data_IF_464040853825
#
_entry.id   IF_464040853825
#
_cell.length_a   1.000
_cell.length_b   1.000
_cell.length_c   1.000
_cell.angle_alpha   90.00
_cell.angle_beta   90.00
_cell.angle_gamma   90.00
#
_symmetry.space_group_name_H-M   'P 1'
#
loop_
_entity.id
_entity.type
_entity.pdbx_description
1 polymer ?
#
# COMPACT_ATOMS: atom_id res chain seq x y z
N UNK A 1 21.89 0.36 6.01
CA UNK A 1 22.95 1.28 5.84
C UNK A 1 24.00 0.52 5.94
N UNK A 2 25.16 0.85 5.36
CA UNK A 2 26.25 0.29 4.92
C UNK A 2 27.01 -0.24 6.20
N UNK A 3 27.61 0.78 7.08
CA UNK A 3 28.09 0.80 7.87
C UNK A 3 27.26 1.26 9.38
N UNK A 4 26.76 -0.06 10.22
CA UNK A 4 25.95 0.49 10.92
C UNK A 4 26.51 1.36 12.48
N UNK A 5 27.67 0.28 13.02
CA UNK A 5 28.46 0.94 13.71
C UNK A 5 28.81 2.59 13.95
N UNK A 6 29.69 3.01 12.55
CA UNK A 6 30.22 4.10 12.70
C UNK A 6 28.84 5.16 12.86
N UNK A 7 27.88 4.70 12.41
CA UNK A 7 26.06 5.25 12.31
C UNK A 7 25.81 5.60 13.43
N UNK A 8 26.19 4.46 14.23
CA UNK A 8 25.55 4.95 15.46
C UNK A 8 26.01 5.68 16.31
N UNK A 9 27.83 5.72 15.90
CA UNK A 9 28.82 6.65 17.14
C UNK A 9 28.49 7.76 16.54
N UNK A 10 28.32 8.19 14.96
CA UNK A 10 27.41 10.11 14.57
C UNK A 10 26.70 10.25 15.24
N UNK A 11 25.57 9.18 15.26
CA UNK A 11 24.32 9.83 15.80
C UNK A 11 24.21 10.00 17.26
N UNK A 12 25.32 9.30 18.52
CA UNK A 12 25.16 9.54 19.31
C UNK A 12 25.97 10.51 19.53
N UNK A 13 26.81 11.08 18.91
CA UNK A 13 27.93 12.15 18.81
C UNK A 13 26.70 13.51 18.76
N UNK A 14 25.80 13.59 17.60
CA UNK A 14 24.86 14.17 17.06
C UNK A 14 23.71 15.01 18.33
N UNK A 15 23.13 13.42 19.65
CA UNK A 15 22.61 13.73 20.44
C UNK A 15 23.11 14.55 21.51
N UNK A 16 24.53 14.12 21.42
CA UNK A 16 24.86 14.97 22.70
C UNK A 16 25.52 16.26 23.05
N UNK A 17 25.16 17.00 21.44
CA UNK A 17 25.54 18.30 21.61
C UNK A 17 23.91 18.41 21.65
N UNK A 18 23.25 19.60 21.96
CA UNK A 18 22.00 20.40 22.31
C UNK A 18 21.97 21.48 20.88
N UNK A 19 22.09 21.02 19.71
CA UNK A 19 21.73 21.68 18.28
C UNK A 19 20.49 22.45 18.35
N UNK A 20 20.41 23.28 17.57
CA UNK A 20 19.47 24.01 17.21
C UNK A 20 18.41 23.01 16.37
N UNK A 21 16.81 23.22 16.97
CA UNK A 21 15.66 21.99 16.30
C UNK A 21 15.29 22.52 14.68
N UNK A 22 15.92 21.89 13.41
CA UNK A 22 15.81 21.97 12.54
C UNK A 22 15.56 20.72 12.10
N UNK A 23 15.19 20.66 10.47
CA UNK A 23 15.46 19.32 9.30
C UNK A 23 16.49 18.22 10.39
N UNK A 24 17.40 18.28 10.66
CA UNK A 24 18.57 17.66 10.75
C UNK A 24 17.71 16.77 11.69
N UNK A 25 17.59 17.33 12.81
CA UNK A 25 16.97 17.05 14.13
C UNK A 25 16.07 15.36 13.85
N UNK A 26 14.84 15.98 13.19
CA UNK A 26 14.41 14.71 12.17
C UNK A 26 15.17 13.62 11.43
N UNK A 27 15.65 14.17 10.73
CA UNK A 27 16.93 13.35 9.71
C UNK A 27 17.71 12.75 11.23
N UNK A 28 18.06 12.57 12.18
CA UNK A 28 18.68 12.49 12.64
C UNK A 28 18.24 11.29 13.94
N UNK A 29 16.53 11.44 14.02
CA UNK A 29 15.70 10.77 14.96
C UNK A 29 15.17 9.55 13.69
N UNK A 30 15.51 9.48 12.46
CA UNK A 30 14.90 9.04 11.56
C UNK A 30 16.43 7.52 10.89
N UNK A 31 17.09 8.18 11.30
CA UNK A 31 18.29 7.47 11.02
C UNK A 31 18.43 6.97 12.24
N UNK A 32 18.31 7.15 13.36
CA UNK A 32 18.23 6.21 15.05
C UNK A 32 17.12 4.89 14.88
N UNK A 33 16.29 5.35 14.20
CA UNK A 33 15.02 4.41 13.91
C UNK A 33 15.21 3.13 12.92
N UNK A 34 15.91 3.50 12.34
CA UNK A 34 16.50 2.56 11.09
C UNK A 34 17.76 1.68 11.69
N UNK A 35 18.71 2.58 13.02
CA UNK A 35 19.46 1.37 13.87
C UNK A 35 19.30 0.46 14.66
N UNK A 36 18.23 1.35 15.76
CA UNK A 36 17.50 0.42 16.45
C UNK A 36 15.79 -0.48 15.92
N UNK A 37 16.06 -0.54 14.53
CA UNK A 37 14.88 -1.65 13.93
C UNK A 37 14.78 -3.03 14.64
N UNK A 38 13.71 -3.61 14.99
CA UNK A 38 13.62 -4.68 16.07
C UNK A 38 13.74 -5.86 14.81
N UNK A 39 15.10 -6.79 15.22
CA UNK A 39 15.53 -7.91 15.09
C UNK A 39 13.95 -8.79 14.44
N UNK A 40 13.33 -8.70 15.56
CA UNK A 40 12.38 -9.84 15.51
C UNK A 40 11.04 -9.13 16.10
N UNK A 41 9.69 -9.34 15.85
CA UNK A 41 8.65 -9.64 16.10
C UNK A 41 7.98 -9.71 17.65
N UNK A 42 8.87 -10.46 18.35
CA UNK A 42 9.02 -10.76 19.87
C UNK A 42 9.37 -9.67 20.28
N UNK A 43 11.12 -8.62 19.71
CA UNK A 43 11.39 -7.58 20.66
C UNK A 43 10.58 -6.57 20.74
N UNK A 44 9.74 -6.14 21.64
CA UNK A 44 8.99 -5.60 22.06
C UNK A 44 10.13 -4.01 22.50
N UNK A 45 10.96 -3.95 22.97
CA UNK A 45 11.66 -2.95 23.85
C UNK A 45 12.12 -2.39 22.35
N UNK A 46 12.48 -3.27 21.55
CA UNK A 46 13.58 -2.65 20.07
C UNK A 46 12.55 -1.87 19.30
N UNK A 47 11.05 -2.77 19.05
CA UNK A 47 10.13 -2.51 18.42
C UNK A 47 9.58 -0.74 19.24
N UNK A 48 9.55 -0.82 20.06
CA UNK A 48 9.05 0.10 21.10
C UNK A 48 9.61 1.98 20.82
N UNK A 49 11.26 1.40 21.04
CA UNK A 49 12.08 2.13 21.10
C UNK A 49 11.98 2.82 19.35
N UNK A 50 11.82 2.12 18.60
CA UNK A 50 12.00 2.52 17.42
C UNK A 50 10.93 4.16 17.12
N UNK A 51 9.52 2.71 17.20
CA UNK A 51 8.28 3.68 17.26
C UNK A 51 8.49 5.05 17.73
N UNK A 52 8.87 5.17 18.68
CA UNK A 52 9.48 6.21 19.58
C UNK A 52 10.28 7.17 18.84
N UNK A 53 11.44 6.83 18.21
CA UNK A 53 12.07 7.69 17.23
C UNK A 53 10.88 8.38 16.46
N UNK A 54 10.13 7.38 15.39
CA UNK A 54 9.62 7.92 14.31
C UNK A 54 8.33 9.02 15.29
N UNK A 55 7.85 8.75 16.43
CA UNK A 55 7.19 9.88 16.72
C UNK A 55 7.25 10.83 17.08
N UNK A 56 8.70 10.93 17.57
CA UNK A 56 9.58 12.16 17.76
C UNK A 56 9.51 13.16 16.60
N UNK A 57 10.02 12.33 15.02
CA UNK A 57 9.82 13.49 14.09
C UNK A 57 8.68 13.52 13.81
N UNK A 58 7.43 13.11 13.71
CA UNK A 58 6.08 13.15 13.63
C UNK A 58 5.64 14.49 14.92
N UNK A 59 5.67 14.45 16.09
CA UNK A 59 5.34 15.38 16.56
C UNK A 59 6.00 16.73 16.30
N UNK A 60 7.45 16.55 16.03
CA UNK A 60 8.07 17.73 15.55
C UNK A 60 8.02 18.52 14.45
N UNK A 61 7.52 17.58 13.47
CA UNK A 61 7.40 18.13 12.00
C UNK A 61 6.01 18.85 11.66
N UNK A 62 5.01 18.13 12.45
CA UNK A 62 3.56 18.68 11.98
C UNK A 62 3.14 19.73 12.34
N UNK A 63 3.63 20.47 13.17
CA UNK A 63 3.84 22.10 13.64
C UNK A 63 3.94 23.19 12.58
N UNK A 64 4.93 22.38 11.93
CA UNK A 64 5.98 23.32 11.17
C UNK A 64 5.65 22.62 9.09
N UNK A 65 4.73 24.14 8.65
CA UNK A 65 4.80 23.53 7.08
C UNK A 65 5.79 23.08 6.19
N UNK A 66 7.00 23.74 6.79
CA UNK A 66 8.58 23.65 5.71
C UNK A 66 8.90 22.05 6.32
N UNK A 67 8.86 21.27 7.08
CA UNK A 67 8.80 20.41 7.58
C UNK A 67 7.89 19.15 7.55
N UNK A 68 6.95 19.16 7.17
CA UNK A 68 6.13 18.24 6.45
C UNK A 68 6.01 17.00 6.02
N UNK A 69 7.61 17.51 4.98
CA UNK A 69 8.30 16.36 4.22
C UNK A 69 8.62 15.29 5.43
N UNK A 70 8.95 15.52 6.30
CA UNK A 70 9.45 14.90 7.23
C UNK A 70 8.49 13.69 8.37
N UNK A 71 7.53 14.52 8.00
CA UNK A 71 6.17 13.28 8.18
C UNK A 71 5.90 12.05 7.22
N UNK A 72 6.05 12.44 6.15
CA UNK A 72 5.69 11.53 4.91
C UNK A 72 7.24 11.23 5.29
N UNK A 73 8.08 10.93 5.24
CA UNK A 73 9.61 9.88 5.26
C UNK A 73 9.22 9.50 6.43
N UNK A 74 9.23 9.68 7.52
CA UNK A 74 8.97 8.85 8.64
C UNK A 74 8.09 8.03 8.29
N UNK A 75 6.75 8.38 7.66
CA UNK A 75 5.68 6.97 7.39
C UNK A 75 6.05 6.53 6.62
N UNK A 76 7.00 6.43 5.44
CA UNK A 76 7.45 5.70 4.81
C UNK A 76 8.91 4.58 4.92
N UNK A 77 9.62 5.20 5.82
CA UNK A 77 10.36 4.60 7.10
C UNK A 77 9.65 3.44 7.75
N UNK A 78 8.39 4.08 8.82
CA UNK A 78 8.06 3.44 9.73
C UNK A 78 7.26 2.14 9.02
N UNK A 79 6.81 2.29 8.01
CA UNK A 79 5.91 1.61 7.20
C UNK A 79 7.04 0.24 6.75
N UNK A 80 7.66 0.47 6.23
CA UNK A 80 9.20 -0.64 6.40
C UNK A 80 9.71 -1.30 7.06
N UNK A 81 9.40 -0.79 8.58
CA UNK A 81 9.71 -1.74 10.01
C UNK A 81 8.57 -2.17 10.19
N UNK A 82 7.56 -1.67 10.17
CA UNK A 82 6.03 -2.58 10.29
C UNK A 82 5.40 -3.85 9.78
N UNK A 83 6.28 -3.68 8.33
CA UNK A 83 5.57 -5.00 7.35
C UNK A 83 5.85 -6.30 8.17
N UNK A 84 6.79 -6.86 9.08
CA UNK A 84 6.88 -7.86 10.00
C UNK A 84 5.65 -7.79 10.91
N UNK A 85 5.35 -7.15 11.34
CA UNK A 85 4.40 -7.32 12.91
C UNK A 85 2.85 -7.09 12.11
N UNK A 86 2.45 -6.75 10.88
CA UNK A 86 1.17 -6.66 10.31
C UNK A 86 0.92 -8.10 10.07
N UNK A 87 1.40 -9.69 10.66
CA UNK A 87 1.02 -10.75 10.39
C UNK A 87 -0.18 -11.18 11.38
N UNK A 88 -0.67 -11.83 11.55
CA UNK A 88 -1.69 -12.25 12.53
C UNK A 88 -1.36 -12.48 14.07
N UNK A 89 -1.80 -11.97 14.94
CA UNK A 89 -1.52 -11.69 16.11
C UNK A 89 -0.31 -10.95 16.51
N UNK A 90 0.07 -10.09 16.07
CA UNK A 90 1.07 -9.36 15.98
C UNK A 90 0.31 -7.50 15.93
N UNK A 91 -0.43 -7.35 14.75
CA UNK A 91 -0.76 -6.35 14.31
C UNK A 91 -1.72 -5.32 15.23
N UNK A 92 -1.71 -5.76 16.26
CA UNK A 92 -2.34 -4.91 17.22
C UNK A 92 -1.41 -4.06 17.97
N UNK A 93 0.01 -4.39 17.85
CA UNK A 93 1.07 -3.55 18.36
C UNK A 93 0.87 -2.77 18.04
N UNK A 94 0.73 -2.65 16.53
CA UNK A 94 0.98 -1.17 15.74
C UNK A 94 -0.36 -0.20 15.61
N UNK A 95 -1.45 -0.48 16.42
CA UNK A 95 -2.52 -0.12 16.11
C UNK A 95 -2.32 1.97 16.45
N UNK A 96 -1.59 2.00 18.15
CA UNK A 96 -1.09 3.03 18.61
C UNK A 96 -0.59 3.82 17.65
N UNK A 97 0.87 3.37 17.24
CA UNK A 97 1.50 4.25 16.68
C UNK A 97 1.21 4.88 14.73
N UNK A 98 0.76 3.35 14.25
CA UNK A 98 0.09 3.70 13.31
C UNK A 98 -1.15 4.78 12.90
N UNK A 99 -2.26 4.49 13.75
CA UNK A 99 -3.04 5.38 14.44
C UNK A 99 -3.06 6.76 14.40
N UNK A 100 -2.02 7.32 15.17
CA UNK A 100 -1.04 8.35 15.10
C UNK A 100 -0.53 8.91 13.75
N UNK A 101 0.53 8.46 13.21
CA UNK A 101 0.60 8.84 11.82
C UNK A 101 -0.28 8.68 10.52
N UNK A 102 -1.12 8.02 10.50
CA UNK A 102 -2.52 8.39 10.11
C UNK A 102 -3.44 9.75 10.20
N UNK A 103 -3.40 9.90 11.50
CA UNK A 103 -3.85 11.13 12.26
C UNK A 103 -3.66 12.47 11.50
N UNK A 104 -1.78 12.34 11.90
CA UNK A 104 -1.10 13.52 11.00
C UNK A 104 -1.32 13.69 10.13
N UNK A 105 -0.96 12.27 9.05
CA UNK A 105 -1.00 12.96 7.25
C UNK A 105 -2.17 13.61 7.30
N UNK A 106 -3.50 12.60 7.93
CA UNK A 106 -4.62 13.41 7.34
C UNK A 106 -4.78 14.93 7.80
N UNK A 107 -4.61 15.64 8.42
CA UNK A 107 -4.10 16.77 9.15
C UNK A 107 -3.24 17.58 7.72
N UNK A 108 -2.37 17.09 7.00
CA UNK A 108 -1.48 17.39 5.89
C UNK A 108 -2.28 17.42 5.04
N UNK A 109 -2.14 18.32 4.48
CA UNK A 109 -2.42 18.70 2.26
C UNK A 109 -0.84 18.01 1.81
N UNK A 110 -1.18 17.02 2.52
CA UNK A 110 0.25 16.11 1.61
C UNK A 110 -0.69 15.56 0.07
N UNK A 111 0.42 15.86 -1.22
CA UNK A 111 0.05 15.41 -2.42
C UNK A 111 -0.38 13.78 -2.63
N UNK A 112 0.25 12.62 -1.92
CA UNK A 112 0.31 11.18 -2.08
C UNK A 112 -1.25 11.05 -1.50
N UNK A 113 -2.28 10.85 -2.09
CA UNK A 113 -2.86 10.33 -1.84
C UNK A 113 -3.58 8.95 -1.75
N UNK A 114 -2.68 8.28 -2.50
CA UNK A 114 -2.59 6.54 -2.68
C UNK A 114 -1.72 6.13 -1.44
N UNK A 115 -0.53 6.78 -1.01
CA UNK A 115 0.01 6.47 0.14
C UNK A 115 -0.79 6.51 1.47
N UNK A 116 -1.69 7.60 1.37
CA UNK A 116 -2.49 7.91 2.78
C UNK A 116 -3.42 6.63 2.94
N UNK A 117 -4.41 6.19 1.56
CA UNK A 117 -5.06 5.70 1.25
C UNK A 117 -4.86 4.18 1.57
N UNK A 118 -3.32 3.61 1.33
CA UNK A 118 -2.71 2.27 1.76
C UNK A 118 -2.78 2.41 3.47
N UNK A 119 -2.34 3.50 4.07
CA UNK A 119 -1.83 3.34 5.43
C UNK A 119 -3.50 3.28 6.11
N UNK A 120 -4.79 3.71 5.78
CA UNK A 120 -6.04 3.96 6.20
C UNK A 120 -5.89 2.12 6.15
N UNK A 121 -6.34 1.78 5.15
CA UNK A 121 -6.84 0.58 4.84
C UNK A 121 -5.96 -0.29 5.88
N UNK A 122 -4.85 -0.01 6.24
CA UNK A 122 -3.96 -1.16 6.95
C UNK A 122 -4.24 -1.07 8.55
N UNK A 123 -4.66 0.38 8.51
CA UNK A 123 -5.05 1.01 9.88
C UNK A 123 -6.25 0.02 10.50
N UNK A 124 -7.18 0.11 9.16
CA UNK A 124 -8.43 -0.45 9.19
C UNK A 124 -8.60 -2.28 9.81
N UNK A 125 -7.49 -2.82 8.84
CA UNK A 125 -7.68 -4.26 8.79
C UNK A 125 -6.99 -4.31 10.11
N UNK A 126 -6.08 -3.67 10.83
CA UNK A 126 -5.50 -3.31 12.52
C UNK A 126 -6.17 -3.78 13.52
N UNK A 127 -7.63 -2.80 13.40
CA UNK A 127 -8.86 -2.31 14.17
C UNK A 127 -9.39 -3.90 14.53
N UNK A 128 -10.17 -4.11 13.00
CA UNK A 128 -10.82 -5.18 12.91
C UNK A 128 -10.34 -6.41 13.49
N UNK A 129 -8.81 -6.81 13.17
CA UNK A 129 -8.01 -8.12 13.84
C UNK A 129 -8.09 -8.04 15.34
N UNK A 130 -8.42 -5.95 16.14
CA UNK A 130 -8.39 -6.39 17.12
C UNK A 130 -9.49 -6.59 17.88
N UNK A 131 -10.47 -6.40 17.28
CA UNK A 131 -12.02 -6.69 17.65
C UNK A 131 -12.47 -5.54 18.09
N UNK A 132 -11.49 -4.14 17.47
CA UNK A 132 -12.07 -2.50 17.81
C UNK A 132 -12.55 -2.08 16.72
N UNK A 133 -14.16 -2.38 17.18
CA UNK A 133 -14.95 -2.18 15.99
C UNK A 133 -15.18 -0.83 16.02
N UNK A 134 -16.00 -0.11 16.76
CA UNK A 134 -16.07 1.60 16.99
C UNK A 134 -15.11 2.68 16.36
N UNK A 135 -13.62 1.91 17.07
CA UNK A 135 -12.82 2.59 15.90
C UNK A 135 -12.62 2.62 14.66
N UNK A 136 -13.04 1.05 14.34
CA UNK A 136 -12.90 1.11 12.83
C UNK A 136 -13.74 1.47 11.68
N UNK A 137 -15.12 1.44 12.57
CA UNK A 137 -16.67 2.36 11.76
C UNK A 137 -16.26 4.08 12.02
N UNK A 138 -15.38 4.52 12.96
CA UNK A 138 -14.97 6.21 12.94
C UNK A 138 -14.07 6.31 12.16
N UNK A 139 -12.81 5.42 11.69
CA UNK A 139 -12.09 5.24 10.52
C UNK A 139 -12.80 5.24 9.15
N UNK A 140 -13.61 4.55 9.11
CA UNK A 140 -14.49 4.34 7.78
C UNK A 140 -15.27 5.36 7.47
N UNK A 141 -16.05 6.55 8.46
CA UNK A 141 -16.09 7.71 8.17
C UNK A 141 -15.69 8.73 7.42
N UNK A 142 -14.52 8.56 7.70
CA UNK A 142 -13.49 9.31 7.12
C UNK A 142 -12.44 8.58 5.56
N UNK A 143 -12.34 7.40 5.89
CA UNK A 143 -11.11 6.73 4.70
C UNK A 143 -11.75 6.85 3.77
N UNK A 144 -13.32 6.43 3.90
CA UNK A 144 -14.21 6.04 3.02
C UNK A 144 -14.47 6.86 1.80
N UNK A 145 -15.22 8.19 2.06
CA UNK A 145 -15.04 9.59 1.56
C UNK A 145 -13.84 9.84 0.65
N UNK A 146 -13.00 9.85 1.14
CA UNK A 146 -11.21 10.53 1.02
C UNK A 146 -11.12 9.20 0.05
N UNK A 147 -10.77 7.85 -0.12
CA UNK A 147 -10.65 6.92 -0.85
C UNK A 147 -11.27 7.19 -1.99
N UNK A 148 -12.71 7.59 -2.08
CA UNK A 148 -14.01 7.42 -3.32
C UNK A 148 -13.52 8.53 -3.58
N UNK A 149 -13.25 9.92 -3.05
CA UNK A 149 -12.34 10.43 -3.93
C UNK A 149 -11.41 10.95 -4.57
N UNK A 150 -10.54 10.60 -3.93
CA UNK A 150 -8.92 10.99 -4.35
C UNK A 150 -8.05 9.58 -4.79
N UNK A 151 -9.03 8.37 -4.95
CA UNK A 151 -8.12 7.02 -4.88
C UNK A 151 -9.06 6.57 -5.45
N UNK A 152 -10.09 6.41 -6.04
CA UNK A 152 -11.82 5.45 -6.70
C UNK A 152 -11.14 4.07 -6.84
N UNK A 153 -10.24 3.51 -7.54
CA UNK A 153 -9.89 2.49 -7.44
C UNK A 153 -10.03 1.35 -6.45
N UNK A 154 -9.07 2.31 -5.40
CA UNK A 154 -9.19 1.33 -3.81
C UNK A 154 -10.89 1.43 -3.40
N UNK A 155 -11.38 1.93 -3.74
CA UNK A 155 -12.82 1.95 -2.88
C UNK A 155 -13.96 1.11 -2.64
N UNK A 156 -13.80 -0.18 -3.89
CA UNK A 156 -14.13 -1.44 -3.81
C UNK A 156 -13.77 -2.34 -2.56
N UNK A 157 -12.30 -1.90 -2.33
CA UNK A 157 -11.50 -2.32 -1.11
C UNK A 157 -11.97 -2.60 -0.07
N UNK A 158 -11.95 -0.69 0.09
CA UNK A 158 -12.84 -0.53 1.41
C UNK A 158 -14.27 -0.69 1.84
N UNK A 159 -14.97 -0.93 0.49
CA UNK A 159 -16.49 -1.08 0.34
C UNK A 159 -16.90 -2.66 0.70
N UNK A 160 -15.87 -3.27 0.15
CA UNK A 160 -15.83 -4.57 0.48
C UNK A 160 -15.06 -5.55 2.35
N UNK A 161 -14.72 -4.57 2.66
CA UNK A 161 -14.65 -4.27 4.07
C UNK A 161 -15.63 -3.83 5.28
N UNK A 162 -15.97 -2.97 4.44
CA UNK A 162 -17.26 -2.34 5.47
C UNK A 162 -18.25 -2.98 5.61
N UNK A 163 -19.08 -3.58 4.21
CA UNK A 163 -19.91 -4.68 3.86
C UNK A 163 -19.79 -5.86 4.75
N UNK A 164 -17.98 -6.74 4.94
CA UNK A 164 -18.32 -8.22 5.65
C UNK A 164 -18.25 -7.57 6.78
N UNK A 165 -17.45 -6.67 7.26
CA UNK A 165 -17.95 -6.12 8.89
C UNK A 165 -18.94 -5.45 9.40
N UNK A 166 -19.90 -5.07 8.66
CA UNK A 166 -20.90 -4.73 9.02
C UNK A 166 -21.39 -3.04 9.65
N UNK A 167 -19.95 -2.50 8.81
CA UNK A 167 -19.50 -1.13 9.21
C UNK A 167 -20.34 0.44 8.68
N UNK A 168 -21.27 0.03 8.08
CA UNK A 168 -22.14 0.86 7.31
C UNK A 168 -23.59 0.71 6.94
N UNK A 169 -24.21 1.57 7.50
CA UNK A 169 -25.88 1.67 7.29
C UNK A 169 -26.71 1.23 6.04
N UNK A 170 -27.85 0.33 6.18
CA UNK A 170 -28.55 -0.02 5.19
C UNK A 170 -28.90 1.05 4.43
N UNK A 171 -29.10 2.36 4.07
CA UNK A 171 -29.71 2.93 3.20
C UNK A 171 -27.88 3.34 1.99
N UNK A 172 -27.08 3.71 3.11
CA UNK A 172 -25.63 3.68 2.26
C UNK A 172 -25.70 2.57 1.52
N UNK A 173 -26.08 1.62 2.26
CA UNK A 173 -25.75 0.15 1.33
C UNK A 173 -26.22 -0.05 0.10
N UNK A 174 -27.98 0.33 0.55
CA UNK A 174 -28.65 0.48 -1.03
C UNK A 174 -28.11 1.35 -1.82
N UNK A 175 -28.04 2.64 -1.21
CA UNK A 175 -26.95 3.82 -2.56
C UNK A 175 -26.00 3.10 -3.56
N UNK A 176 -24.84 2.35 -2.07
CA UNK A 176 -23.29 2.45 -2.82
C UNK A 176 -23.91 1.06 -3.79
N UNK A 177 -24.55 0.37 -3.59
CA UNK A 177 -25.14 -0.62 -4.68
C UNK A 177 -25.57 -0.24 -5.78
N UNK A 178 -26.22 0.78 -6.30
CA UNK A 178 -26.62 0.88 -7.24
C UNK A 178 -25.17 1.67 -8.31
N UNK A 179 -24.39 2.49 -7.09
CA UNK A 179 -23.16 3.10 -8.13
C UNK A 179 -22.41 1.94 -9.28
N UNK A 180 -22.42 0.92 -9.04
CA UNK A 180 -22.20 0.12 -10.01
C UNK A 180 -22.27 -1.63 -9.73
N UNK A 181 -22.50 -2.13 -10.77
CA UNK A 181 -22.52 -3.81 -11.26
C UNK A 181 -21.39 -4.72 -10.29
N UNK A 182 -19.82 -3.75 -10.35
CA UNK A 182 -18.57 -4.12 -9.26
C UNK A 182 -19.04 -4.01 -7.91
N UNK A 183 -19.43 -2.85 -7.41
CA UNK A 183 -20.45 -2.32 -6.17
C UNK A 183 -21.08 -3.53 -5.60
N UNK A 184 -22.46 -3.57 -6.15
CA UNK A 184 -23.27 -4.61 -6.37
C UNK A 184 -22.73 -6.34 -5.91
N UNK A 185 -21.88 -6.78 -7.21
CA UNK A 185 -21.47 -7.95 -6.72
C UNK A 185 -20.24 -8.00 -5.58
N UNK A 186 -19.33 -7.23 -5.25
CA UNK A 186 -18.89 -7.04 -4.17
C UNK A 186 -19.44 -7.05 -3.08
N UNK A 187 -21.08 -6.52 -2.60
CA UNK A 187 -22.13 -6.58 -1.36
C UNK A 187 -22.58 -8.03 -1.71
N UNK A 188 -22.65 -8.59 -2.12
CA UNK A 188 -23.03 -9.89 -2.49
C UNK A 188 -22.48 -10.95 -2.02
N UNK A 189 -20.69 -11.12 -2.35
CA UNK A 189 -19.88 -11.85 -2.14
C UNK A 189 -19.30 -11.57 -0.53
N UNK A 190 -19.31 -10.59 -0.51
CA UNK A 190 -18.99 -10.29 1.12
C UNK A 190 -20.12 -9.77 2.28
N UNK A 191 -21.22 -10.27 1.97
CA UNK A 191 -22.43 -10.65 2.74
C UNK A 191 -22.20 -11.90 3.42
N UNK A 192 -22.03 -12.89 1.71
CA UNK A 192 -21.84 -14.19 2.17
C UNK A 192 -20.58 -14.31 3.08
N UNK A 193 -19.31 -13.50 2.70
CA UNK A 193 -18.38 -14.16 3.49
C UNK A 193 -18.38 -13.97 5.38
N UNK A 194 -19.51 -12.42 5.35
CA UNK A 194 -19.85 -11.73 6.85
C UNK A 194 -20.48 -13.15 7.46
N UNK A 195 -21.83 -14.10 6.36
CA UNK A 195 -22.44 -15.09 7.04
C UNK A 195 -21.72 -16.49 7.20
N UNK A 196 -21.12 -16.47 6.08
CA UNK A 196 -19.75 -17.89 6.49
C UNK A 196 -19.09 -17.99 7.88
N UNK A 197 -18.48 -16.61 8.35
CA UNK A 197 -17.52 -16.34 9.41
C UNK A 197 -18.53 -16.18 10.57
N UNK A 198 -19.84 -15.95 10.47
CA UNK A 198 -20.65 -16.42 11.61
C UNK A 198 -21.57 -17.68 11.97
N UNK A 199 -20.89 -18.76 10.70
CA UNK A 199 -21.72 -20.37 10.71
C UNK A 199 -23.18 -20.02 10.48
N UNK A 200 -23.45 -18.79 9.57
CA UNK A 200 -25.02 -18.59 9.93
C UNK A 200 -25.60 -17.94 8.37
N UNK A 201 -25.08 -18.92 7.57
CA UNK A 201 -25.28 -19.07 6.12
C UNK A 201 -26.70 -19.56 5.86
N UNK A 202 -27.19 -18.87 4.34
CA UNK A 202 -28.91 -18.43 4.07
C UNK A 202 -28.44 -20.10 3.74
N UNK A 203 -30.02 -20.73 3.30
CA UNK A 203 -30.29 -21.84 2.45
C UNK A 203 -30.06 -21.56 0.97
N UNK A 204 -30.24 -20.25 0.48
CA UNK A 204 -30.48 -20.17 -0.89
C UNK A 204 -29.05 -19.67 -1.63
N UNK A 205 -27.90 -20.22 -0.83
CA UNK A 205 -26.43 -19.80 -1.28
C UNK A 205 -26.06 -20.11 -2.16
N UNK A 206 -26.48 -21.25 -2.95
CA UNK A 206 -26.44 -21.17 -4.38
C UNK A 206 -26.85 -20.55 -5.58
N UNK A 207 -28.44 -20.39 -5.29
CA UNK A 207 -29.02 -19.08 -6.10
C UNK A 207 -28.20 -17.63 -5.92
N UNK A 208 -28.00 -17.31 -4.84
CA UNK A 208 -26.98 -16.19 -5.05
C UNK A 208 -25.92 -16.07 -5.50
N UNK A 209 -25.41 -16.90 -5.45
CA UNK A 209 -23.97 -17.07 -6.11
C UNK A 209 -24.32 -17.18 -7.28
N UNK A 210 -24.96 -17.80 -8.13
CA UNK A 210 -25.60 -17.98 -9.44
C UNK A 210 -25.86 -16.81 -10.07
N UNK A 211 -26.74 -15.52 -9.43
CA UNK A 211 -27.07 -14.45 -9.14
C UNK A 211 -26.02 -13.22 -9.60
N UNK A 212 -24.94 -13.75 -8.29
CA UNK A 212 -24.08 -12.71 -8.59
C UNK A 212 -23.04 -13.19 -9.74
N UNK A 213 -22.36 -14.61 -9.98
CA UNK A 213 -21.88 -15.02 -11.54
C UNK A 213 -22.35 -14.14 -12.71
N UNK A 214 -24.06 -14.43 -12.54
CA UNK A 214 -24.69 -14.10 -13.78
C UNK A 214 -24.71 -12.62 -14.23
N UNK A 215 -24.06 -11.48 -12.84
CA UNK A 215 -24.42 -10.03 -12.95
C UNK A 215 -22.75 -9.74 -13.29
N UNK A 216 -22.13 -10.60 -12.77
CA UNK A 216 -20.35 -10.57 -13.05
C UNK A 216 -20.35 -10.88 -14.54
N UNK A 217 -21.11 -11.34 -15.41
CA UNK A 217 -21.21 -11.78 -16.69
C UNK A 217 -21.64 -10.49 -17.53
N UNK A 218 -22.44 -9.75 -16.77
CA UNK A 218 -22.55 -8.60 -18.01
C UNK A 218 -21.68 -7.43 -17.32
N UNK A 219 -20.59 -7.82 -16.87
CA UNK A 219 -19.73 -6.02 -16.85
C UNK A 219 -18.91 -6.60 -18.00
N UNK A 220 -19.21 -5.29 -19.02
CA UNK A 220 -18.70 -5.60 -19.85
C UNK A 220 -17.08 -5.77 -20.29
N UNK A 221 -16.63 -6.79 -20.91
CA UNK A 221 -15.01 -6.92 -20.91
C UNK A 221 -14.58 -6.02 -22.24
N UNK A 222 -15.29 -4.91 -22.91
CA UNK A 222 -15.25 -4.16 -23.96
C UNK A 222 -14.20 -2.31 -23.59
N UNK A 223 -14.78 -2.24 -22.31
CA UNK A 223 -14.53 -0.68 -21.87
C UNK A 223 -13.46 -0.94 -21.08
N UNK A 224 -12.14 -0.22 -21.60
CA UNK A 224 -11.23 -0.25 -20.96
C UNK A 224 -10.12 -1.03 -19.90
N UNK A 225 -9.12 -1.09 -19.89
CA UNK A 225 -8.15 -1.86 -19.18
C UNK A 225 -8.56 -2.08 -17.45
N UNK A 226 -8.50 -1.23 -17.03
CA UNK A 226 -9.01 -0.69 -15.61
C UNK A 226 -10.11 -1.70 -15.29
N UNK A 227 -11.69 -1.76 -15.86
CA UNK A 227 -12.49 -2.39 -15.58
C UNK A 227 -12.22 -4.17 -16.16
N UNK A 228 -11.53 -4.17 -17.22
CA UNK A 228 -10.65 -5.65 -17.12
C UNK A 228 -10.15 -6.36 -16.17
N UNK A 229 -9.33 -5.68 -15.38
CA UNK A 229 -8.53 -5.70 -14.15
C UNK A 229 -9.50 -5.81 -13.22
N UNK A 230 -10.57 -5.17 -12.75
CA UNK A 230 -11.30 -5.45 -12.00
C UNK A 230 -12.01 -6.20 -12.10
N UNK A 231 -12.30 -7.11 -13.39
CA UNK A 231 -13.25 -7.90 -13.33
C UNK A 231 -12.65 -9.51 -13.15
N UNK A 232 -11.39 -9.39 -13.65
CA UNK A 232 -10.26 -10.37 -13.38
C UNK A 232 -10.34 -10.94 -11.76
N UNK A 233 -10.27 -9.73 -10.87
CA UNK A 233 -10.35 -9.67 -9.59
C UNK A 233 -11.49 -10.21 -9.32
N UNK A 234 -12.66 -10.12 -9.10
CA UNK A 234 -13.70 -10.54 -9.29
C UNK A 234 -13.90 -11.46 -8.84
N UNK A 235 -13.35 -12.38 -10.38
CA UNK A 235 -14.01 -13.33 -11.01
C UNK A 235 -12.96 -14.66 -10.09
N UNK A 236 -11.58 -14.34 -9.74
CA UNK A 236 -11.31 -15.12 -8.88
C UNK A 236 -11.55 -14.94 -7.06
N UNK A 237 -12.30 -13.96 -6.82
CA UNK A 237 -12.75 -13.99 -5.56
C UNK A 237 -14.15 -14.97 -5.81
N UNK A 238 -14.70 -14.91 -6.43
CA UNK A 238 -15.87 -15.41 -6.18
C UNK A 238 -15.91 -17.18 -6.76
N UNK A 239 -14.94 -17.14 -7.65
CA UNK A 239 -14.36 -18.59 -7.41
C UNK A 239 -13.97 -19.09 -6.45
N UNK A 240 -13.16 -18.39 -5.54
CA UNK A 240 -12.51 -19.19 -4.18
C UNK A 240 -13.67 -19.40 -3.60
N UNK A 241 -14.69 -18.16 -3.23
CA UNK A 241 -15.89 -18.05 -2.27
C UNK A 241 -17.00 -19.81 -2.97
N UNK A 242 -17.04 -19.59 -4.07
CA UNK A 242 -17.83 -20.48 -4.36
C UNK A 242 -17.43 -22.29 -3.89
N UNK A 243 -15.84 -21.77 -4.38
CA UNK A 243 -15.31 -23.61 -3.31
C UNK A 243 -15.33 -23.45 -2.25
N UNK A 244 -15.26 -22.15 -1.51
CA UNK A 244 -15.45 -22.73 -0.09
C UNK A 244 -16.95 -23.22 0.24
N UNK A 245 -17.82 -21.95 -0.52
CA UNK A 245 -19.01 -22.85 -0.07
C UNK A 245 -19.77 -23.91 -0.87
N UNK A 246 -18.86 -24.74 -1.34
CA UNK A 246 -19.32 -25.89 -2.12
C UNK A 246 -19.96 -26.35 -3.70
N UNK A 247 -20.35 -24.60 -4.10
CA UNK A 247 -20.84 -24.58 -5.31
C UNK A 247 -19.66 -24.58 -6.88
N UNK A 248 -19.19 -26.17 -7.27
CA UNK A 248 -18.71 -25.91 -8.03
C UNK A 248 -19.16 -25.95 -9.45
N UNK A 249 -20.29 -25.28 -9.66
CA UNK A 249 -20.91 -24.86 -10.96
C UNK A 249 -20.12 -23.35 -11.08
N UNK A 250 -20.34 -22.67 -10.58
CA UNK A 250 -20.14 -21.42 -10.03
C UNK A 250 -18.37 -20.65 -10.26
N UNK A 251 -17.66 -22.24 -9.51
CA UNK A 251 -15.96 -21.80 -9.51
C UNK A 251 -15.75 -22.49 -10.64
N UNK A 252 -16.67 -23.49 -11.48
CA UNK A 252 -15.76 -23.44 -12.50
C UNK A 252 -15.97 -22.95 -13.87
N UNK A 253 -17.36 -21.98 -14.03
CA UNK A 253 -17.77 -21.02 -14.48
C UNK A 253 -16.80 -20.04 -14.40
N UNK A 254 -16.26 -19.11 -13.51
CA UNK A 254 -15.66 -18.32 -13.31
C UNK A 254 -13.83 -18.48 -13.54
N UNK A 255 -13.51 -19.73 -13.55
CA UNK A 255 -12.25 -20.22 -14.02
C UNK A 255 -12.52 -20.07 -15.60
N UNK A 256 -13.56 -20.59 -16.18
CA UNK A 256 -13.52 -20.92 -18.10
C UNK A 256 -13.81 -19.79 -18.42
N UNK A 257 -14.09 -18.46 -17.59
CA UNK A 257 -13.89 -17.27 -18.02
C UNK A 257 -12.73 -16.42 -17.61
N UNK A 258 -11.97 -16.93 -17.14
CA UNK A 258 -10.20 -16.55 -16.43
C UNK A 258 -9.75 -16.88 -17.69
N UNK A 259 -9.59 -18.51 -18.20
CA UNK A 259 -9.26 -18.81 -19.23
C UNK A 259 -9.26 -18.22 -20.45
N UNK A 260 -10.62 -17.86 -20.58
CA UNK A 260 -11.34 -17.29 -22.06
C UNK A 260 -10.38 -15.89 -22.41
N UNK A 261 -10.49 -15.01 -21.14
CA UNK A 261 -9.67 -13.81 -20.62
C UNK A 261 -8.09 -13.77 -21.33
N UNK A 262 -7.88 -14.93 -20.28
CA UNK A 262 -5.85 -15.15 -20.75
C UNK A 262 -6.00 -15.61 -22.07
N UNK A 263 -6.67 -16.21 -22.82
CA UNK A 263 -6.65 -16.47 -23.94
C UNK A 263 -7.05 -15.13 -25.53
N UNK A 264 -7.46 -14.54 -24.99
CA UNK A 264 -7.84 -13.54 -25.78
C UNK A 264 -6.49 -12.15 -25.42
N UNK A 265 -6.21 -12.27 -24.59
CA UNK A 265 -4.69 -11.81 -24.28
C UNK A 265 -4.16 -12.06 -25.43
N UNK A 266 -3.26 -13.16 -25.05
CA UNK A 266 -2.17 -14.20 -26.32
C UNK A 266 -2.52 -14.11 -27.51
N UNK A 267 -4.08 -14.46 -27.81
CA UNK A 267 -4.73 -13.83 -29.43
C UNK A 267 -4.13 -12.40 -30.23
N UNK A 268 -4.52 -11.18 -29.23
CA UNK A 268 -4.24 -9.83 -29.39
C UNK A 268 -2.52 -9.29 -29.23
N UNK A 269 -1.46 -9.80 -28.53
CA UNK A 269 -0.52 -10.16 -28.26
C UNK A 269 0.57 -10.75 -29.60
N UNK A 270 -0.30 -12.29 -29.96
CA UNK A 270 0.56 -12.90 -31.38
C UNK A 270 -0.03 -12.08 -32.62
N UNK A 271 -1.17 -11.35 -32.31
CA UNK A 271 -1.80 -10.45 -33.49
C UNK A 271 -0.76 -9.26 -33.69
N UNK A 272 -0.67 -8.36 -32.75
CA UNK A 272 0.14 -7.27 -32.83
C UNK A 272 2.21 -7.80 -33.05
N UNK A 273 2.27 -8.67 -32.70
CA UNK A 273 3.42 -9.35 -33.06
C UNK A 273 3.33 -9.87 -34.45
N UNK A 274 2.16 -10.08 -35.11
CA UNK A 274 2.16 -10.48 -36.83
C UNK A 274 2.22 -9.10 -37.99
N UNK A 275 2.07 -7.86 -37.17
CA UNK A 275 1.67 -6.50 -37.68
C UNK A 275 3.17 -5.47 -37.46
N UNK A 276 4.26 -6.23 -36.40
CA UNK A 276 5.32 -5.27 -36.45
C UNK A 276 5.98 -5.48 -37.65
N UNK A 277 6.62 -4.70 -38.69
CA UNK A 277 7.65 -4.70 -39.57
C UNK A 277 8.91 -5.22 -39.10
N UNK A 278 9.58 -6.09 -39.60
CA UNK A 278 10.42 -6.80 -39.89
C UNK A 278 11.44 -5.93 -40.11
N UNK A 279 11.68 -5.14 -38.24
CA UNK A 279 13.18 -4.79 -38.50
C UNK A 279 14.19 -4.78 -38.19
N UNK A 280 15.30 -5.02 -38.38
CA UNK A 280 16.47 -5.93 -37.93
C UNK A 280 16.80 -5.61 -36.66
N UNK A 281 17.92 -5.86 -35.78
CA UNK A 281 17.74 -6.50 -34.41
C UNK A 281 18.51 -4.89 -34.16
N UNK A 282 17.66 -3.64 -33.38
CA UNK A 282 17.84 -2.66 -32.59
C UNK A 282 16.73 -2.30 -31.63
N UNK A 283 16.96 -2.03 -30.42
CA UNK A 283 15.92 -1.66 -29.26
C UNK A 283 14.69 -2.50 -29.08
N UNK A 284 15.20 -3.61 -28.26
CA UNK A 284 14.51 -4.41 -27.23
C UNK A 284 14.79 -3.58 -25.91
N UNK A 285 13.60 -2.58 -25.59
CA UNK A 285 13.72 -2.13 -24.33
C UNK A 285 12.67 -1.34 -23.57
N UNK A 286 11.30 -2.07 -23.18
CA UNK A 286 10.19 -1.12 -22.41
C UNK A 286 9.31 -2.38 -22.50
N UNK A 287 9.48 -3.17 -21.99
CA UNK A 287 7.75 -4.08 -20.93
C UNK A 287 8.39 -4.98 -20.40
N UNK A 288 8.49 -3.97 -19.43
CA UNK A 288 8.47 -4.75 -17.36
C UNK A 288 7.57 -3.83 -16.64
N UNK A 289 6.57 -4.41 -16.69
CA UNK A 289 5.47 -4.06 -15.70
C UNK A 289 4.64 -5.30 -15.68
N UNK A 290 5.04 -5.71 -14.60
CA UNK A 290 4.16 -6.51 -13.74
C UNK A 290 4.91 -6.47 -12.45
N UNK A 291 4.16 -5.94 -11.47
CA UNK A 291 4.76 -5.99 -10.46
C UNK A 291 3.47 -6.40 -9.34
N UNK A 292 3.52 -7.91 -8.75
CA UNK A 292 3.47 -8.21 -7.22
C UNK A 292 1.78 -8.46 -6.73
N UNK A 293 1.09 -9.19 -6.89
CA UNK A 293 -0.25 -9.34 -6.30
C UNK A 293 -0.14 -10.98 -5.95
N UNK A 294 0.81 -11.28 -5.29
CA UNK A 294 0.69 -13.28 -4.72
C UNK A 294 1.12 -13.07 -3.33
N UNK A 295 0.64 -12.24 -2.33
CA UNK A 295 0.81 -12.25 -0.46
C UNK A 295 -0.40 -12.18 0.12
N UNK A 296 -1.35 -12.94 0.34
CA UNK A 296 -2.11 -13.39 1.24
C UNK A 296 -3.78 -14.06 0.48
N UNK A 297 -2.82 -15.51 0.75
CA UNK A 297 -3.60 -16.72 1.55
C UNK A 297 -3.24 -17.52 1.98
N UNK A 298 -3.58 -18.12 3.36
CA UNK A 298 -2.81 -18.75 4.41
C UNK A 298 -2.99 -20.36 3.75
N UNK A 299 -1.62 -20.45 3.76
CA UNK A 299 -1.58 -22.06 3.33
C UNK A 299 -2.65 -22.97 3.27
N UNK A 300 -2.44 -23.87 2.07
CA UNK A 300 -2.40 -25.35 1.98
C UNK A 300 -1.24 -25.71 1.27
N UNK A 301 -0.34 -26.44 1.80
CA UNK A 301 0.82 -26.96 1.76
C UNK A 301 0.34 -28.24 0.57
N UNK A 302 0.73 -28.28 -0.83
CA UNK A 302 1.30 -29.04 -1.84
C UNK A 302 2.63 -29.14 -2.00
N UNK A 303 3.46 -30.21 -1.94
CA UNK A 303 5.10 -30.23 -2.00
C UNK A 303 5.41 -30.44 -3.67
N UNK A 304 6.89 -29.86 -3.82
CA UNK A 304 7.37 -29.71 -4.97
C UNK A 304 7.24 -28.14 -5.55
N UNK A 305 7.97 -27.48 -5.63
CA UNK A 305 9.04 -27.02 -6.14
C UNK A 305 10.43 -26.14 -5.70
N UNK A 306 11.07 -26.24 -5.87
CA UNK A 306 12.64 -25.43 -5.93
C UNK A 306 12.91 -24.02 -6.21
N UNK A 307 13.20 -22.97 -5.84
CA UNK A 307 13.09 -21.74 -6.41
C UNK A 307 14.54 -21.64 -7.71
N UNK A 308 14.66 -21.41 -8.94
CA UNK A 308 15.64 -20.74 -9.16
C UNK A 308 14.80 -19.64 -10.16
N UNK A 309 15.89 -18.47 -9.96
CA UNK A 309 15.96 -17.01 -10.42
C UNK A 309 15.42 -15.72 -9.41
N UNK A 310 15.91 -15.02 -8.99
CA UNK A 310 16.02 -13.37 -8.98
C UNK A 310 15.49 -12.86 -9.15
N UNK A 311 14.44 -12.08 -8.32
CA UNK A 311 13.70 -10.78 -9.07
C UNK A 311 14.34 -9.52 -9.09
N UNK A 312 14.65 -9.12 -9.84
CA UNK A 312 15.17 -7.37 -9.84
C UNK A 312 14.15 -6.77 -9.50
N UNK A 313 14.05 -5.79 -8.86
CA UNK A 313 13.12 -4.42 -8.03
C UNK A 313 14.21 -3.55 -8.78
N UNK A 314 13.06 -2.84 -9.38
CA UNK A 314 13.45 -1.20 -10.17
C UNK A 314 13.72 -0.17 -9.07
N UNK A 315 14.57 -0.12 -8.95
CA UNK A 315 15.84 1.36 -8.77
C UNK A 315 14.79 2.19 -9.52
N UNK A 316 14.10 3.01 -9.00
CA UNK A 316 14.07 4.23 -8.78
C UNK A 316 15.00 5.32 -8.76
N UNK A 317 16.18 5.31 -9.05
CA UNK A 317 16.84 6.41 -8.56
C UNK A 317 16.77 7.81 -7.93
N UNK A 318 16.87 7.40 -6.69
CA UNK A 318 16.91 9.18 -6.22
C UNK A 318 18.11 9.78 -6.33
N UNK A 319 18.22 11.21 -6.90
CA UNK A 319 19.45 11.69 -6.93
C UNK A 319 20.42 12.10 -6.09
N UNK A 320 21.55 11.23 -5.19
CA UNK A 320 22.72 11.64 -4.83
C UNK A 320 22.94 12.83 -4.69
N UNK A 321 22.56 13.96 -3.85
CA UNK A 321 22.96 15.27 -4.15
C UNK A 321 24.94 15.20 -3.68
N UNK A 322 25.88 15.41 -4.42
CA UNK A 322 27.06 15.65 -4.36
C UNK A 322 27.38 15.89 -2.81
N UNK A 323 28.25 16.27 -2.13
CA UNK A 323 28.63 16.47 -1.45
C UNK A 323 29.18 18.33 -1.57
N UNK A 324 28.39 19.23 -1.17
CA UNK A 324 29.47 20.19 -1.18
C UNK A 324 30.05 20.48 -0.46
N UNK A 325 31.05 20.79 -1.10
CA UNK A 325 32.73 21.08 -0.20
C UNK A 325 32.45 22.54 -0.54
N UNK A 326 32.29 22.99 0.47
CA UNK A 326 32.74 24.71 1.13
C UNK A 326 33.80 25.41 1.40
N UNK A 327 34.40 25.44 0.31
CA UNK A 327 35.38 26.54 0.57
C UNK A 327 34.96 28.14 0.85
N UNK A 328 35.64 28.60 1.61
CA UNK A 328 34.97 29.66 2.15
C UNK A 328 36.90 30.19 2.11
N UNK A 329 36.87 31.40 1.45
CA UNK A 329 37.96 32.66 1.23
C UNK A 329 38.65 32.84 -0.03
N UNK A 330 38.32 34.24 -0.48
CA UNK A 330 37.99 35.69 -0.29
C UNK A 330 37.47 36.27 -1.53
N UNK A 331 36.94 37.41 -1.08
CA UNK A 331 36.42 38.32 -1.59
C UNK A 331 37.70 39.48 -1.88
N UNK A 332 36.95 40.26 -3.08
CA UNK A 332 38.01 41.23 -3.57
C UNK A 332 38.75 41.76 -4.36
N UNK A 333 38.43 42.33 -5.39
CA UNK A 333 39.45 43.59 -6.07
C UNK A 333 39.90 43.50 -7.33
N UNK A 334 39.47 43.50 -8.75
CA UNK A 334 40.27 44.11 -9.46
C UNK A 334 40.53 45.56 -9.75
N UNK A 335 40.63 46.34 -9.18
CA UNK A 335 40.87 47.32 -9.75
C UNK A 335 42.05 48.37 -9.43
N UNK A 336 42.59 48.30 -11.25
CA UNK A 336 43.96 48.52 -11.81
C UNK A 336 43.88 50.89 -11.67
N UNK A 337 44.78 50.99 -10.79
CA UNK A 337 45.39 52.36 -10.81
C UNK A 337 47.18 52.13 -10.40
N UNK A 338 47.33 53.01 -11.32
CA UNK A 338 49.36 53.38 -11.30
C UNK A 338 49.85 53.87 -10.16
N UNK A 339 51.06 53.36 -10.59
CA UNK A 339 52.27 54.32 -9.72
C UNK A 339 52.19 55.53 -9.85
N UNK A 340 52.66 56.43 -8.34
CA UNK A 340 53.81 56.93 -8.50
C UNK A 340 53.66 57.49 -6.88
N UNK A 341 55.25 57.27 -6.28
CA UNK A 341 55.67 57.66 -4.85
C UNK A 341 55.63 59.20 -4.30
N UNK A 342 55.91 59.34 -3.46
CA UNK A 342 56.68 59.14 -2.39
C UNK A 342 56.32 59.35 -0.96
#
# INVERSE_FOLDING_TARGET
>A
MGQPEVSEDCIQMYFKVKGPVTQFLGRAHLCRAQLCAPKSTENLEEFENCVTQYMKVINFAKGEPRYHFLVFNASVLYWRMARPFLKPGCSHRLIASLSQMVNVLNQLEEEDTEWRAELMLELLDCYLHAGRRDEAATLCATAAPFIKAYVPHRYRQVFAIMVQHELMDELQLKEEKKTSTSLSVTFHMNVLKAKLDKNDLPEDVNKILKKTYTELGHCDHQSTPSIREEKILLLFELAHLSLTLKCEEVSSGCLSDLKKIDSEGKEKETNWNRHLPQQGPNLCHCLASFPSFLCAFPTVRCGFCTPLFPISCCHRHWPVLPPAVYTTHLKGCTIVHNIHDP
#
